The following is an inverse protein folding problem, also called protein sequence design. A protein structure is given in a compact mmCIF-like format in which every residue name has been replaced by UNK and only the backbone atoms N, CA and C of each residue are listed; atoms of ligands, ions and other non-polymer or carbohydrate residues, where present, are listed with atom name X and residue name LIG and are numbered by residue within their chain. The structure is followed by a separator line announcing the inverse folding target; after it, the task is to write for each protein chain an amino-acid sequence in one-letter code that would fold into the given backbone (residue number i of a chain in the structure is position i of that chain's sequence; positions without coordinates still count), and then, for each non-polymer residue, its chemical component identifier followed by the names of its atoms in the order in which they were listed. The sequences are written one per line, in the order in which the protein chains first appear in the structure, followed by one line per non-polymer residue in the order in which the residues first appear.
data_IF_952935056288
#
_entry.id   IF_952935056288
#
_cell.length_a   1.000
_cell.length_b   1.000
_cell.length_c   1.000
_cell.angle_alpha   90.00
_cell.angle_beta   90.00
_cell.angle_gamma   90.00
#
_symmetry.space_group_name_H-M   'P 1'
#
loop_
_entity.id
_entity.type
_entity.pdbx_description
1 polymer ?
#
# COMPACT_ATOMS: atom_id res chain seq x y z
N UNK A 1 -2.55 20.59 21.87
CA UNK A 1 -3.63 21.17 22.73
C UNK A 1 -3.24 20.57 24.41
N UNK A 2 -2.88 19.56 24.59
CA UNK A 2 -2.82 19.45 26.17
C UNK A 2 -1.32 20.08 26.42
N UNK A 3 -0.59 20.26 25.71
CA UNK A 3 0.77 21.82 25.91
C UNK A 3 -0.32 22.94 26.50
N UNK A 4 -1.20 23.62 25.36
CA UNK A 4 -1.61 24.53 25.98
C UNK A 4 -2.19 24.94 26.92
N UNK A 5 -2.53 23.45 27.91
CA UNK A 5 -3.51 24.13 29.39
C UNK A 5 -2.54 23.67 30.12
N UNK A 6 -1.45 22.47 29.94
CA UNK A 6 -0.56 22.63 30.96
C UNK A 6 0.84 22.40 30.03
N UNK A 7 1.46 23.78 30.25
CA UNK A 7 2.90 23.56 29.26
C UNK A 7 4.21 22.70 30.30
N UNK A 8 3.81 22.55 31.15
CA UNK A 8 4.85 21.85 32.04
C UNK A 8 4.90 20.37 32.16
N UNK A 9 3.77 19.88 31.18
CA UNK A 9 3.58 18.69 31.58
C UNK A 9 4.23 17.35 30.69
N UNK A 10 4.97 17.51 30.25
CA UNK A 10 5.61 17.06 29.22
C UNK A 10 6.77 17.72 28.70
N UNK A 11 8.47 17.34 28.22
CA UNK A 11 8.89 18.00 27.58
C UNK A 11 9.18 17.11 25.58
N UNK A 12 9.23 18.19 25.05
CA UNK A 12 9.12 17.60 23.31
C UNK A 12 10.23 17.94 22.98
N UNK A 13 11.20 16.61 22.48
CA UNK A 13 12.64 16.74 22.06
C UNK A 13 12.18 16.35 20.61
N UNK A 14 12.40 17.08 19.58
CA UNK A 14 12.99 16.44 18.17
C UNK A 14 13.98 15.87 17.44
N UNK A 15 14.22 14.50 17.27
CA UNK A 15 15.47 14.35 16.87
C UNK A 15 15.15 13.75 15.12
N UNK A 16 15.12 14.32 13.95
CA UNK A 16 15.18 14.08 12.69
C UNK A 16 13.38 14.40 12.26
N UNK A 17 12.90 13.07 12.01
CA UNK A 17 11.84 12.97 11.56
C UNK A 17 11.07 12.88 13.20
N UNK A 18 11.73 12.52 13.87
CA UNK A 18 10.58 11.71 15.22
C UNK A 18 10.69 12.81 16.16
N UNK A 19 9.28 12.29 16.80
CA UNK A 19 9.02 13.57 18.06
C UNK A 19 9.15 12.59 19.57
N UNK A 20 9.78 13.00 20.09
CA UNK A 20 9.97 12.31 21.73
C UNK A 20 9.38 12.75 22.34
N UNK A 21 8.28 12.59 23.39
CA UNK A 21 8.26 13.19 24.42
C UNK A 21 8.46 12.57 25.56
N UNK A 22 9.08 13.26 26.08
CA UNK A 22 9.21 12.95 27.65
C UNK A 22 8.41 13.27 28.59
N UNK A 23 7.71 12.00 28.93
CA UNK A 23 6.65 12.70 30.27
C UNK A 23 7.31 13.11 31.96
N UNK A 24 8.71 12.69 32.06
CA UNK A 24 9.04 12.69 33.07
C UNK A 24 10.22 13.45 33.12
N UNK A 25 10.75 14.64 33.10
CA UNK A 25 11.62 15.24 32.73
C UNK A 25 12.09 15.20 34.16
N UNK A 26 13.79 14.83 34.35
CA UNK A 26 14.65 14.49 35.34
C UNK A 26 15.00 13.28 36.15
N UNK A 27 14.20 12.31 35.86
CA UNK A 27 14.66 11.32 36.79
C UNK A 27 15.03 10.56 36.48
N UNK A 28 16.69 10.59 35.70
CA UNK A 28 17.91 10.18 35.47
C UNK A 28 18.41 9.34 36.37
N UNK A 29 17.96 9.46 37.77
CA UNK A 29 18.01 8.75 38.93
C UNK A 29 17.07 7.84 40.01
N UNK A 30 16.44 7.15 40.13
CA UNK A 30 16.62 5.71 40.46
C UNK A 30 15.46 5.04 39.99
N UNK A 31 15.61 3.48 39.37
CA UNK A 31 15.46 2.64 38.92
C UNK A 31 14.61 2.05 40.07
N UNK A 32 14.10 2.65 41.46
CA UNK A 32 13.80 1.63 42.96
C UNK A 32 12.58 2.63 43.36
N UNK A 33 11.99 3.37 42.24
CA UNK A 33 11.08 4.19 43.03
C UNK A 33 9.61 3.33 43.25
N UNK A 34 9.31 2.85 44.79
CA UNK A 34 8.16 1.72 44.83
C UNK A 34 6.83 2.38 44.07
N UNK A 35 6.31 1.40 43.45
CA UNK A 35 5.34 1.71 42.59
C UNK A 35 4.22 2.23 43.10
N UNK A 36 4.26 2.19 44.80
CA UNK A 36 2.98 3.21 45.04
C UNK A 36 3.54 4.77 44.97
N UNK A 37 4.44 5.17 45.23
CA UNK A 37 5.28 6.71 45.00
C UNK A 37 5.04 7.15 43.62
N UNK A 38 5.27 6.22 42.49
CA UNK A 38 4.75 6.22 41.14
C UNK A 38 3.04 6.88 41.25
N UNK A 39 2.78 5.44 41.55
CA UNK A 39 0.98 6.48 41.85
C UNK A 39 0.94 7.12 42.02
N UNK A 40 1.02 7.87 42.94
CA UNK A 40 0.84 8.84 44.15
C UNK A 40 1.85 10.41 42.97
N UNK A 41 2.43 10.58 42.70
CA UNK A 41 3.20 11.08 41.33
C UNK A 41 2.29 11.28 40.24
N UNK A 42 2.16 10.56 40.00
CA UNK A 42 0.90 10.62 38.51
C UNK A 42 -0.84 11.05 38.99
N UNK A 43 -1.23 10.88 40.77
CA UNK A 43 -2.44 11.25 40.91
C UNK A 43 -2.59 12.36 41.15
N UNK A 44 -1.23 12.85 41.88
CA UNK A 44 -0.95 14.30 42.13
C UNK A 44 -0.82 15.18 40.88
N UNK A 45 -0.07 14.98 39.73
CA UNK A 45 -0.01 15.16 38.27
C UNK A 45 -1.74 15.55 37.71
N UNK A 46 -2.49 14.70 37.87
CA UNK A 46 -4.05 14.61 37.21
C UNK A 46 -5.12 15.29 37.81
N UNK A 47 -4.13 15.77 39.24
CA UNK A 47 -5.43 16.31 40.54
C UNK A 47 -4.67 18.20 39.40
N UNK A 48 -3.70 18.20 39.52
CA UNK A 48 -2.69 19.74 39.13
C UNK A 48 -3.44 19.87 37.21
N UNK A 49 -3.87 18.92 36.47
CA UNK A 49 -4.12 19.05 35.41
C UNK A 49 -5.60 19.34 35.31
N UNK A 50 -6.04 18.76 36.38
CA UNK A 50 -7.88 19.16 36.42
C UNK A 50 -7.73 20.88 37.10
N UNK A 51 -7.19 21.40 37.85
CA UNK A 51 -7.19 22.61 38.35
C UNK A 51 -6.78 23.65 37.11
N UNK A 52 -5.76 23.31 36.44
CA UNK A 52 -5.17 24.41 35.47
C UNK A 52 -6.65 24.29 34.15
N UNK A 53 -7.20 23.11 34.07
CA UNK A 53 -8.19 23.04 33.10
C UNK A 53 -9.52 23.82 33.49
N UNK A 54 -9.40 23.44 34.68
CA UNK A 54 -10.79 24.25 35.18
C UNK A 54 -10.07 26.15 35.35
N UNK A 55 -9.14 26.11 35.30
CA UNK A 55 -9.04 27.86 35.47
C UNK A 55 -8.70 28.39 33.39
N UNK A 56 -8.45 27.65 33.00
CA UNK A 56 -8.75 27.63 31.76
C UNK A 56 -9.83 27.56 31.23
N UNK A 57 -10.81 27.12 31.26
CA UNK A 57 -12.38 26.96 31.31
C UNK A 57 -12.48 28.28 31.54
N UNK A 58 -12.23 28.74 33.10
CA UNK A 58 -12.52 29.68 33.84
C UNK A 58 -12.39 31.30 33.17
N UNK A 59 -11.06 31.21 32.45
CA UNK A 59 -10.31 32.35 31.44
C UNK A 59 -10.86 33.17 30.44
N UNK A 60 -12.42 32.12 29.79
CA UNK A 60 -13.11 32.60 28.52
C UNK A 60 -12.31 31.93 27.47
N UNK A 61 -12.45 31.26 26.63
CA UNK A 61 -12.00 30.42 25.59
C UNK A 61 -11.43 31.40 24.30
N UNK A 62 -10.20 32.18 24.42
CA UNK A 62 -9.94 33.06 22.97
C UNK A 62 -9.22 31.64 21.91
N UNK A 63 -9.98 30.66 21.60
CA UNK A 63 -9.63 29.88 20.92
C UNK A 63 -10.31 30.95 19.27
N UNK A 64 -9.03 31.68 18.70
CA UNK A 64 -8.97 32.13 17.79
C UNK A 64 -7.71 31.63 16.83
N UNK A 65 -8.04 30.93 16.31
CA UNK A 65 -7.14 30.38 15.06
C UNK A 65 -6.60 31.49 14.52
N UNK A 66 -5.73 32.34 15.00
CA UNK A 66 -5.07 32.81 14.28
C UNK A 66 -3.58 32.58 13.57
N UNK A 67 -3.74 31.73 12.25
CA UNK A 67 -2.86 31.28 10.87
C UNK A 67 -2.26 32.10 10.75
N UNK A 68 -1.40 32.69 11.69
CA UNK A 68 -0.10 33.64 11.12
C UNK A 68 0.56 32.96 9.97
N UNK A 69 0.57 33.40 8.55
CA UNK A 69 0.89 33.26 7.36
C UNK A 69 2.48 33.69 7.59
N UNK A 70 3.44 33.36 8.51
CA UNK A 70 4.72 33.74 8.01
C UNK A 70 5.40 32.51 8.25
N UNK A 71 5.86 31.63 7.59
CA UNK A 71 7.05 30.59 7.27
C UNK A 71 7.48 31.17 5.75
N UNK A 72 8.43 31.86 5.37
CA UNK A 72 9.37 31.34 4.02
C UNK A 72 9.21 30.36 3.37
N UNK A 73 9.48 30.45 2.56
CA UNK A 73 9.57 29.60 1.46
C UNK A 73 10.99 28.70 1.51
N UNK A 74 10.38 27.56 2.30
CA UNK A 74 11.63 26.34 2.31
C UNK A 74 10.82 25.19 1.02
N UNK A 75 11.59 25.34 -0.01
CA UNK A 75 11.48 24.80 -1.33
C UNK A 75 11.22 22.91 -0.96
N UNK A 76 9.69 22.83 -0.69
CA UNK A 76 9.46 21.53 -0.79
C UNK A 76 10.09 20.47 -2.29
N UNK A 77 10.39 19.06 -1.33
CA UNK A 77 10.93 18.00 -2.39
C UNK A 77 10.17 18.18 -3.82
N UNK A 78 10.72 17.84 -4.89
CA UNK A 78 9.92 17.55 -5.96
C UNK A 78 9.15 16.57 -6.14
N UNK A 79 7.56 16.74 -6.24
CA UNK A 79 6.56 16.26 -6.38
C UNK A 79 6.59 14.78 -7.02
N UNK A 80 6.50 13.57 -5.67
CA UNK A 80 6.64 12.36 -5.44
C UNK A 80 5.12 12.20 -7.36
N UNK A 81 5.08 11.48 -7.93
CA UNK A 81 3.86 11.21 -8.96
C UNK A 81 2.87 11.24 -7.93
N UNK A 82 1.56 11.88 -9.13
CA UNK A 82 0.18 11.86 -8.77
C UNK A 82 -0.18 10.62 -8.31
N UNK A 83 -0.11 10.07 -7.12
CA UNK A 83 -1.33 9.03 -6.73
C UNK A 83 -2.36 9.01 -7.11
N UNK A 84 -3.33 8.60 -7.94
CA UNK A 84 -4.65 8.73 -8.29
C UNK A 84 -5.41 8.33 -7.17
N UNK A 85 -5.50 9.14 -6.06
CA UNK A 85 -6.68 8.59 -5.15
C UNK A 85 -7.83 8.51 -5.48
N UNK A 86 -8.52 7.77 -5.59
CA UNK A 86 -10.01 8.02 -6.28
C UNK A 86 -10.75 8.63 -5.31
N UNK A 87 -10.70 9.97 -5.87
CA UNK A 87 -11.60 11.10 -5.41
C UNK A 87 -12.93 10.81 -5.58
N UNK A 88 -13.73 10.63 -4.62
CA UNK A 88 -15.13 11.10 -4.84
C UNK A 88 -14.99 12.51 -5.10
N UNK A 89 -15.01 12.81 -5.89
CA UNK A 89 -15.68 14.83 -5.97
C UNK A 89 -16.58 15.12 -5.87
N UNK A 90 -17.24 16.54 -5.47
CA UNK A 90 -18.50 17.09 -5.45
C UNK A 90 -18.78 17.15 -6.47
N UNK A 91 -17.76 17.62 -7.62
CA UNK A 91 -18.10 17.49 -9.03
C UNK A 91 -19.15 16.29 -9.45
N UNK A 92 -18.71 15.14 -9.11
CA UNK A 92 -19.98 14.37 -9.19
C UNK A 92 -21.31 14.22 -9.08
N UNK A 93 -21.62 14.88 -8.47
CA UNK A 93 -23.26 15.36 -7.70
C UNK A 93 -23.55 16.82 -8.56
N UNK A 94 -22.89 17.33 -9.52
CA UNK A 94 -23.33 18.71 -10.26
C UNK A 94 -23.63 18.07 -11.28
N UNK A 95 -24.85 18.19 -11.70
CA UNK A 95 -25.39 18.09 -12.77
C UNK A 95 -24.67 18.66 -14.54
N UNK A 96 -23.65 18.13 -14.86
CA UNK A 96 -22.93 19.12 -15.78
C UNK A 96 -23.25 18.45 -17.29
N UNK A 97 -24.12 19.26 -17.95
CA UNK A 97 -24.75 18.75 -19.30
C UNK A 97 -23.60 18.98 -20.01
N UNK A 98 -22.75 17.59 -20.12
CA UNK A 98 -21.97 17.52 -21.01
C UNK A 98 -22.53 18.40 -22.88
N UNK A 99 -21.63 19.09 -23.93
CA UNK A 99 -21.85 19.90 -24.33
C UNK A 99 -21.22 18.54 -25.07
N UNK A 100 -22.21 17.90 -25.80
CA UNK A 100 -21.41 16.52 -26.49
C UNK A 100 -20.87 16.94 -27.93
N UNK A 101 -19.95 17.03 -27.96
CA UNK A 101 -18.94 17.30 -29.13
C UNK A 101 -18.89 15.79 -30.04
N UNK A 102 -20.03 15.40 -30.19
CA UNK A 102 -20.80 14.01 -30.60
C UNK A 102 -21.98 14.46 -31.48
N UNK A 103 -21.99 14.98 -33.04
CA UNK A 103 -22.85 15.13 -33.41
C UNK A 103 -24.23 14.30 -34.00
N UNK A 104 -24.08 13.14 -33.18
CA UNK A 104 -24.52 11.88 -33.58
C UNK A 104 -26.07 11.60 -32.57
N UNK A 105 -26.85 11.61 -32.59
CA UNK A 105 -28.18 11.58 -32.61
C UNK A 105 -28.14 10.06 -31.51
N UNK A 106 -29.11 10.72 -29.97
CA UNK A 106 -28.80 9.28 -28.88
C UNK A 106 -29.28 8.04 -29.11
N UNK A 107 -29.92 7.50 -29.82
CA UNK A 107 -30.37 6.02 -30.31
C UNK A 107 -28.86 5.74 -31.25
N UNK A 108 -28.46 6.34 -32.29
CA UNK A 108 -26.98 5.72 -32.99
C UNK A 108 -25.69 5.63 -31.74
N UNK A 109 -25.59 6.14 -31.19
CA UNK A 109 -24.92 6.23 -29.55
C UNK A 109 -25.13 5.06 -28.96
N UNK A 110 -26.56 4.98 -28.55
CA UNK A 110 -27.04 3.31 -28.20
C UNK A 110 -26.78 2.18 -29.10
N UNK A 111 -27.48 2.51 -30.37
CA UNK A 111 -26.06 1.42 -31.44
C UNK A 111 -24.96 0.89 -31.26
N UNK A 112 -24.07 1.89 -31.02
CA UNK A 112 -22.90 1.33 -31.41
C UNK A 112 -22.20 1.51 -29.96
N UNK A 113 -22.79 1.67 -28.91
CA UNK A 113 -22.85 1.09 -27.36
C UNK A 113 -22.73 -0.23 -27.30
N UNK A 114 -24.06 -0.69 -28.09
CA UNK A 114 -24.48 -1.95 -28.09
C UNK A 114 -23.78 -3.19 -28.99
N UNK A 115 -23.32 -2.96 -30.16
CA UNK A 115 -22.08 -3.16 -31.35
C UNK A 115 -20.82 -3.25 -30.12
N UNK A 116 -20.14 -2.41 -29.70
CA UNK A 116 -18.64 -1.92 -28.84
C UNK A 116 -19.04 -2.79 -27.76
N UNK A 117 -20.17 -2.88 -26.95
CA UNK A 117 -19.88 -3.91 -25.82
C UNK A 117 -19.47 -5.46 -26.22
N UNK A 118 -19.52 -5.80 -27.27
CA UNK A 118 -19.58 -7.43 -28.31
C UNK A 118 -18.09 -7.82 -28.17
N UNK A 119 -17.16 -7.21 -28.02
CA UNK A 119 -15.69 -7.18 -28.53
C UNK A 119 -14.56 -7.34 -27.78
N UNK A 120 -14.46 -6.17 -27.13
CA UNK A 120 -12.86 -5.82 -26.40
C UNK A 120 -12.88 -5.98 -25.43
N UNK A 121 -13.21 -4.42 -24.53
CA UNK A 121 -13.50 -3.75 -23.84
C UNK A 121 -12.65 -4.43 -22.30
N UNK A 122 -13.66 -5.55 -22.14
CA UNK A 122 -13.37 -5.91 -20.65
C UNK A 122 -12.79 -7.45 -20.88
N UNK A 123 -12.32 -8.38 -21.72
CA UNK A 123 -11.35 -8.69 -22.15
C UNK A 123 -9.79 -8.53 -21.64
N UNK A 124 -9.44 -7.20 -22.45
CA UNK A 124 -8.42 -6.41 -22.15
C UNK A 124 -8.14 -5.96 -21.11
N UNK A 125 -9.17 -5.32 -20.04
CA UNK A 125 -8.72 -4.80 -19.00
C UNK A 125 -8.97 -6.09 -18.12
N UNK A 126 -9.11 -7.22 -18.10
CA UNK A 126 -8.75 -8.64 -17.74
C UNK A 126 -7.62 -9.24 -17.74
N UNK A 127 -6.89 -8.97 -19.15
CA UNK A 127 -5.66 -9.84 -19.46
C UNK A 127 -4.77 -8.72 -18.86
N UNK A 128 -4.92 -7.54 -18.80
CA UNK A 128 -3.60 -6.57 -18.07
C UNK A 128 -3.96 -6.56 -16.73
N UNK A 129 -5.06 -6.70 -16.53
CA UNK A 129 -4.70 -7.60 -14.71
C UNK A 129 -4.67 -9.01 -14.10
N UNK A 130 -4.15 -9.51 -15.63
CA UNK A 130 -3.14 -10.89 -14.83
C UNK A 130 -1.91 -10.12 -15.23
N UNK A 131 -1.57 -9.66 -16.39
CA UNK A 131 -0.23 -9.58 -17.01
C UNK A 131 0.95 -8.76 -15.88
N UNK A 132 -0.17 -7.87 -15.27
CA UNK A 132 0.51 -7.02 -14.00
C UNK A 132 0.98 -7.58 -13.05
N UNK A 133 -0.11 -9.17 -12.52
CA UNK A 133 0.60 -10.12 -11.31
C UNK A 133 1.83 -11.24 -11.86
N UNK A 134 2.10 -11.17 -13.06
CA UNK A 134 3.42 -11.82 -13.96
C UNK A 134 4.54 -11.99 -13.41
N UNK A 135 4.95 -10.78 -13.51
CA UNK A 135 5.93 -10.69 -12.79
C UNK A 135 5.85 -10.86 -10.82
N UNK A 136 5.23 -10.44 -10.57
CA UNK A 136 5.35 -10.89 -8.97
C UNK A 136 5.10 -11.93 -8.93
N UNK A 137 4.76 -13.05 -9.03
CA UNK A 137 4.32 -13.86 -9.26
C UNK A 137 5.66 -15.03 -9.67
N UNK A 138 6.43 -14.40 -10.73
CA UNK A 138 7.68 -15.14 -11.15
C UNK A 138 8.52 -15.23 -9.70
N UNK A 139 9.00 -13.56 -9.34
CA UNK A 139 9.81 -13.13 -8.21
C UNK A 139 9.60 -14.01 -7.38
N UNK A 140 8.88 -14.52 -6.75
CA UNK A 140 7.90 -15.87 -6.04
C UNK A 140 8.44 -16.99 -6.09
N UNK A 141 8.67 -17.62 -7.45
CA UNK A 141 8.87 -19.17 -8.05
C UNK A 141 10.43 -18.72 -7.94
N UNK A 142 11.05 -18.38 -8.84
CA UNK A 142 12.13 -17.68 -8.50
C UNK A 142 13.01 -17.97 -7.53
N UNK A 143 12.65 -17.23 -6.52
CA UNK A 143 13.22 -17.74 -4.90
C UNK A 143 13.02 -19.39 -4.24
N UNK A 144 12.14 -19.58 -5.34
CA UNK A 144 12.00 -21.52 -4.92
C UNK A 144 12.85 -22.20 -5.42
N UNK A 145 13.54 -21.53 -7.00
CA UNK A 145 14.03 -22.29 -7.88
C UNK A 145 15.39 -22.70 -7.33
N UNK A 146 16.04 -23.89 -7.53
CA UNK A 146 17.44 -24.14 -7.21
C UNK A 146 18.30 -23.37 -7.60
N UNK A 147 19.35 -22.75 -7.05
CA UNK A 147 20.20 -21.35 -6.61
C UNK A 147 21.81 -22.14 -7.72
N UNK A 148 21.78 -23.61 -7.37
CA UNK A 148 23.07 -24.06 -8.23
C UNK A 148 22.96 -24.76 -9.27
N UNK A 149 23.93 -24.86 -10.25
CA UNK A 149 23.95 -25.51 -11.57
C UNK A 149 23.52 -27.42 -11.22
N UNK A 150 24.34 -27.91 -10.64
CA UNK A 150 24.24 -29.32 -10.47
C UNK A 150 22.98 -29.26 -8.70
N UNK A 151 21.93 -28.50 -8.72
CA UNK A 151 20.38 -28.85 -7.90
C UNK A 151 20.00 -29.24 -8.51
N UNK A 152 18.99 -30.50 -7.94
CA UNK A 152 18.06 -31.27 -8.65
C UNK A 152 16.79 -30.31 -8.65
N UNK A 153 15.90 -30.80 -10.08
CA UNK A 153 14.71 -29.87 -9.91
C UNK A 153 13.88 -29.79 -8.84
N UNK A 154 13.31 -28.45 -8.31
CA UNK A 154 12.64 -28.74 -7.42
C UNK A 154 11.00 -28.55 -7.92
N UNK A 155 10.13 -29.85 -6.97
CA UNK A 155 9.27 -30.26 -7.53
C UNK A 155 7.82 -29.28 -6.16
N UNK A 156 7.19 -28.83 -7.14
CA UNK A 156 5.88 -28.08 -6.07
C UNK A 156 4.64 -28.03 -6.69
N UNK A 157 3.47 -28.49 -5.54
CA UNK A 157 2.13 -28.62 -5.73
C UNK A 157 1.86 -27.30 -6.06
N UNK A 158 0.84 -27.40 -7.17
CA UNK A 158 -0.04 -26.15 -7.32
C UNK A 158 -0.51 -25.32 -6.51
N UNK A 159 -1.16 -26.13 -5.21
CA UNK A 159 -1.72 -25.87 -3.64
C UNK A 159 -0.75 -25.14 -3.11
N UNK A 160 0.26 -25.50 -3.13
CA UNK A 160 1.66 -25.25 -2.00
C UNK A 160 2.26 -23.56 -3.00
N UNK A 161 2.25 -23.51 -3.98
CA UNK A 161 2.71 -22.16 -4.76
C UNK A 161 1.36 -21.44 -4.40
N UNK A 162 0.17 -22.07 -4.76
CA UNK A 162 -0.94 -20.94 -4.23
C UNK A 162 -0.64 -20.25 -3.23
N UNK A 163 -0.35 -21.03 -2.02
CA UNK A 163 -0.33 -20.20 -0.33
C UNK A 163 0.53 -19.73 -0.48
N UNK A 164 2.34 -19.96 -0.79
CA UNK A 164 3.32 -19.38 -0.82
C UNK A 164 3.03 -17.89 -1.61
N UNK A 165 2.54 -17.65 -2.83
CA UNK A 165 2.08 -16.53 -3.42
C UNK A 165 1.11 -15.93 -2.76
N UNK A 166 0.12 -16.21 -2.21
CA UNK A 166 -0.93 -15.48 -1.20
C UNK A 166 0.06 -14.82 0.25
N UNK A 167 1.19 -15.77 0.76
CA UNK A 167 1.86 -15.35 1.50
C UNK A 167 2.78 -14.40 1.25
N UNK A 168 3.02 -14.45 0.18
CA UNK A 168 4.19 -12.99 -0.11
C UNK A 168 3.57 -12.01 -1.31
N UNK A 169 2.60 -11.92 -1.79
CA UNK A 169 1.64 -10.80 -1.87
C UNK A 169 1.37 -9.91 -1.23
N UNK A 170 1.41 -8.54 -1.23
CA UNK A 170 1.04 -7.32 -0.69
C UNK A 170 -0.44 -7.13 -0.63
N UNK A 171 -1.06 -7.31 -2.17
CA UNK A 171 -2.29 -7.28 -2.58
C UNK A 171 -2.77 -8.90 -2.44
N UNK A 172 -4.29 -9.04 -2.35
CA UNK A 172 -5.25 -10.23 -2.25
C UNK A 172 -4.99 -10.66 -3.59
N UNK A 173 -4.62 -11.81 -3.82
CA UNK A 173 -4.72 -12.44 -4.95
C UNK A 173 -5.81 -13.84 -5.21
N UNK A 174 -6.56 -13.89 -6.07
CA UNK A 174 -7.41 -14.73 -6.31
C UNK A 174 -6.90 -16.14 -6.79
N UNK A 175 -7.04 -17.55 -6.08
CA UNK A 175 -6.74 -18.63 -6.84
C UNK A 175 -6.63 -18.61 -8.04
N UNK A 176 -7.57 -18.45 -8.80
CA UNK A 176 -8.29 -18.96 -10.27
C UNK A 176 -6.87 -18.20 -10.74
N UNK A 177 -6.79 -16.43 -10.08
CA UNK A 177 -5.67 -15.80 -11.03
C UNK A 177 -4.32 -16.49 -10.58
N UNK A 178 -3.81 -17.06 -9.85
CA UNK A 178 -2.96 -17.66 -9.27
C UNK A 178 -2.51 -18.67 -10.58
N UNK A 179 -3.15 -19.65 -10.44
CA UNK A 179 -3.46 -20.65 -11.52
C UNK A 179 -3.38 -20.10 -13.14
N UNK A 180 -4.09 -19.50 -13.62
CA UNK A 180 -4.17 -18.88 -15.00
C UNK A 180 -2.79 -18.40 -15.10
N UNK A 181 -1.72 -17.47 -14.01
CA UNK A 181 -0.50 -17.02 -14.23
C UNK A 181 0.69 -18.04 -14.44
N UNK A 182 -0.04 -19.24 -13.25
CA UNK A 182 1.35 -20.10 -13.07
C UNK A 182 1.10 -20.89 -14.62
N UNK A 183 -0.21 -20.92 -15.44
CA UNK A 183 -0.52 -21.71 -16.64
C UNK A 183 0.90 -21.28 -17.34
N UNK A 184 0.79 -19.77 -17.52
CA UNK A 184 0.61 -18.91 -18.75
C UNK A 184 2.32 -18.63 -18.73
N UNK A 185 2.83 -18.62 -17.06
CA UNK A 185 4.22 -18.60 -16.88
C UNK A 185 4.61 -20.03 -17.40
N UNK A 186 3.84 -21.24 -17.13
CA UNK A 186 4.87 -22.45 -17.47
C UNK A 186 5.00 -22.51 -19.65
N UNK A 187 4.03 -22.32 -20.16
CA UNK A 187 4.28 -21.77 -21.21
C UNK A 187 4.77 -21.08 -21.86
N UNK A 188 5.22 -19.44 -21.25
CA UNK A 188 6.21 -18.90 -21.64
C UNK A 188 7.98 -19.40 -21.67
N UNK A 189 8.08 -20.01 -20.54
CA UNK A 189 8.96 -20.36 -19.89
C UNK A 189 9.36 -21.90 -20.13
N UNK A 190 8.47 -22.92 -20.50
CA UNK A 190 9.07 -23.76 -20.85
C UNK A 190 9.13 -24.78 -20.05
N UNK A 191 8.53 -24.90 -18.77
CA UNK A 191 8.02 -25.34 -17.35
C UNK A 191 7.31 -26.44 -17.87
N UNK A 192 7.75 -27.98 -17.10
CA UNK A 192 6.98 -28.44 -17.04
C UNK A 192 5.92 -28.76 -15.88
N UNK A 193 4.38 -29.09 -16.34
CA UNK A 193 3.28 -29.12 -15.43
C UNK A 193 3.07 -30.91 -15.22
N UNK A 194 3.19 -31.48 -14.61
CA UNK A 194 2.76 -32.64 -14.34
C UNK A 194 1.92 -32.84 -13.32
N UNK A 195 0.72 -33.99 -13.74
CA UNK A 195 -0.07 -34.11 -13.43
C UNK A 195 -0.12 -35.98 -12.35
N UNK A 196 0.24 -35.83 -10.98
CA UNK A 196 0.24 -37.21 -10.12
C UNK A 196 -0.92 -37.44 -9.20
N UNK A 197 -1.68 -38.63 -10.03
CA UNK A 197 -2.83 -38.51 -9.06
C UNK A 197 -3.86 -37.59 -9.65
N UNK A 198 -4.91 -36.66 -8.45
CA UNK A 198 -5.20 -35.61 -8.42
C UNK A 198 -4.88 -34.28 -8.24
N UNK A 199 -3.53 -34.78 -8.00
CA UNK A 199 -2.27 -33.17 -7.57
C UNK A 199 -1.64 -32.60 -9.05
N UNK A 200 -1.92 -31.25 -9.15
CA UNK A 200 -0.92 -30.75 -10.48
C UNK A 200 0.47 -30.50 -9.81
N UNK A 201 1.50 -30.60 -10.42
CA UNK A 201 2.95 -30.65 -9.64
C UNK A 201 3.78 -29.90 -10.59
N UNK A 202 4.26 -28.69 -10.23
CA UNK A 202 5.04 -27.61 -11.11
C UNK A 202 6.79 -27.92 -10.77
N UNK A 203 7.25 -28.61 -11.65
CA UNK A 203 8.56 -29.02 -12.05
C UNK A 203 9.75 -27.68 -12.39
N UNK A 204 10.18 -26.83 -10.86
CA UNK A 204 10.75 -25.74 -11.88
C UNK A 204 12.58 -26.27 -11.40
N UNK A 205 12.97 -26.17 -12.86
CA UNK A 205 14.74 -26.28 -12.79
C UNK A 205 14.97 -24.58 -12.83
N UNK A 206 16.64 -24.95 -12.84
CA UNK A 206 17.43 -23.50 -12.63
C UNK A 206 16.41 -22.14 -13.58
N UNK A 207 15.91 -21.16 -12.86
CA UNK A 207 15.38 -20.57 -13.95
C UNK A 207 16.87 -19.27 -14.11
N UNK A 208 16.40 -18.53 -15.05
CA UNK A 208 17.72 -17.41 -15.37
C UNK A 208 16.80 -16.55 -15.12
N UNK A 209 17.01 -15.52 -13.84
CA UNK A 209 15.78 -13.77 -14.20
C UNK A 209 15.96 -13.21 -15.02
N UNK A 210 17.08 -13.07 -15.61
CA UNK A 210 17.46 -12.37 -17.02
C UNK A 210 16.86 -12.46 -17.93
N UNK A 211 17.28 -13.72 -18.50
CA UNK A 211 16.42 -14.01 -19.76
C UNK A 211 15.07 -14.19 -19.66
N UNK A 212 14.99 -14.47 -18.88
CA UNK A 212 12.83 -15.51 -18.28
C UNK A 212 12.11 -13.77 -17.54
N UNK A 213 12.86 -12.80 -17.39
CA UNK A 213 12.17 -11.70 -17.37
C UNK A 213 12.10 -10.86 -18.77
N UNK A 214 13.08 -11.34 -19.86
CA UNK A 214 13.18 -11.20 -21.04
C UNK A 214 11.60 -11.44 -21.86
N UNK A 215 11.64 -12.73 -22.06
CA UNK A 215 10.17 -13.59 -22.30
C UNK A 215 9.01 -13.16 -21.56
N UNK A 216 9.45 -12.75 -20.29
CA UNK A 216 7.66 -12.46 -19.81
C UNK A 216 7.08 -10.69 -19.55
N UNK A 217 8.33 -10.46 -19.82
CA UNK A 217 8.29 -8.62 -20.06
C UNK A 217 8.33 -8.30 -21.54
N UNK A 218 7.90 -8.00 -22.41
CA UNK A 218 8.10 -7.13 -23.76
C UNK A 218 8.90 -5.97 -22.89
N UNK A 219 10.15 -5.67 -22.84
CA UNK A 219 10.81 -5.12 -22.54
C UNK A 219 10.43 -3.67 -23.58
N UNK A 220 9.75 -2.45 -23.26
CA UNK A 220 9.75 -1.40 -23.63
C UNK A 220 10.90 -0.66 -22.83
N UNK A 221 11.83 -1.16 -23.15
CA UNK A 221 13.71 -0.34 -23.27
C UNK A 221 12.75 1.03 -23.54
N UNK A 222 12.39 1.96 -22.75
CA UNK A 222 12.02 2.87 -22.57
C UNK A 222 13.59 3.61 -22.48
N UNK A 223 14.90 3.76 -23.50
CA UNK A 223 15.94 4.23 -23.33
C UNK A 223 15.59 5.44 -24.77
N UNK A 224 15.07 6.56 -24.63
CA UNK A 224 15.81 7.94 -25.27
C UNK A 224 14.86 9.03 -24.60
#
# INVERSE_FOLDING_TARGET
MIKSIYPESYDIARAGDDITIDVFCNDSARRSEERVQLIQKIEKRQQIFRSKLEEWTAKGCPVTFKLESEQKHQTSPKKVGKITKPKNSRTKYEFHEKHLLSDLPLLERIKLKQASKKVNILRDQKQDALDSKMVPIYNVIYEQSPKFENSKTVSLSVTRLQQLVRDSMTLPVSESDVRKVLHQLAKKLGLRVTVIGEIQVLKIPKLNRNEDLAKLGSYQTEVE
#
